data_IF_243898992648
#
_entry.id   IF_243898992648
#
_cell.length_a   1.000
_cell.length_b   1.000
_cell.length_c   1.000
_cell.angle_alpha   90.00
_cell.angle_beta   90.00
_cell.angle_gamma   90.00
#
_symmetry.space_group_name_H-M   'P 1'
#
loop_
_entity.id
_entity.type
_entity.pdbx_description
1 polymer ?
#
# COMPACT_ATOMS: atom_id res chain seq x y z
N UNK A 1 3.41 -12.33 1.28
CA UNK A 1 4.74 -11.86 1.60
C UNK A 1 4.68 -11.06 2.52
N UNK A 2 5.91 -11.15 3.23
CA UNK A 2 5.92 -10.24 5.01
C UNK A 2 7.43 -10.18 5.07
N UNK A 3 7.61 -8.26 5.55
CA UNK A 3 8.61 -8.44 6.03
C UNK A 3 8.15 -7.19 6.88
N UNK A 4 9.05 -7.25 8.38
CA UNK A 4 9.23 -6.94 9.55
C UNK A 4 10.62 -6.17 9.66
N UNK A 5 10.46 -4.79 10.06
CA UNK A 5 11.12 -4.02 10.19
C UNK A 5 10.93 -2.71 11.15
N UNK A 6 12.17 -2.58 12.35
CA UNK A 6 12.23 -1.07 12.86
C UNK A 6 12.49 -0.16 12.46
N UNK A 7 11.73 0.70 12.86
CA UNK A 7 12.03 2.30 11.75
C UNK A 7 12.11 3.12 12.70
N UNK A 8 13.14 4.59 13.13
CA UNK A 8 13.22 5.43 13.69
C UNK A 8 12.26 6.40 13.40
N UNK A 9 11.69 7.09 14.76
CA UNK A 9 10.46 8.32 14.95
C UNK A 9 9.38 7.97 15.48
N UNK A 10 8.20 7.96 15.07
CA UNK A 10 6.97 7.80 15.69
C UNK A 10 6.02 7.05 14.63
N UNK A 11 5.25 6.22 15.33
CA UNK A 11 4.22 5.11 14.36
C UNK A 11 3.37 6.56 13.79
N UNK A 12 2.83 7.14 14.85
CA UNK A 12 1.82 8.43 14.26
C UNK A 12 2.26 9.26 13.01
N UNK A 13 3.23 9.33 13.29
CA UNK A 13 3.91 10.18 11.73
C UNK A 13 3.89 9.58 10.52
N UNK A 14 4.63 8.04 11.15
CA UNK A 14 3.98 7.43 9.96
C UNK A 14 2.70 7.05 9.41
N UNK A 15 1.28 6.71 10.08
CA UNK A 15 0.36 6.55 9.68
C UNK A 15 -0.20 8.06 8.80
N UNK A 16 0.67 9.04 9.16
CA UNK A 16 -0.06 10.31 9.15
C UNK A 16 0.44 10.61 7.64
N UNK A 17 1.72 9.82 7.37
CA UNK A 17 2.31 10.03 5.83
C UNK A 17 1.38 9.03 4.77
N UNK A 18 1.04 7.71 5.40
CA UNK A 18 -0.02 6.95 4.89
C UNK A 18 -1.19 7.59 4.26
N UNK A 19 -2.16 8.64 5.05
CA UNK A 19 -3.13 9.16 5.09
C UNK A 19 -3.17 10.32 3.77
N UNK A 20 -1.87 10.95 3.98
CA UNK A 20 -1.84 11.80 3.58
C UNK A 20 -1.53 11.65 1.84
N UNK A 21 -0.58 10.81 1.83
CA UNK A 21 -0.57 9.78 0.51
C UNK A 21 -1.62 9.64 -0.07
N UNK A 22 -2.45 8.91 0.34
CA UNK A 22 -3.98 8.35 -0.09
C UNK A 22 -4.67 9.18 -0.54
N UNK A 23 -4.68 10.43 0.28
CA UNK A 23 -4.94 11.66 0.22
C UNK A 23 -5.02 12.59 -1.09
N UNK A 24 -3.89 12.42 -1.37
CA UNK A 24 -3.19 13.42 -2.71
C UNK A 24 -3.67 12.41 -3.71
N UNK A 25 -3.41 10.73 -3.83
CA UNK A 25 -4.04 10.27 -4.95
C UNK A 25 -4.95 9.78 -5.07
N UNK A 26 -6.27 9.84 -4.04
CA UNK A 26 -7.94 10.34 -4.29
C UNK A 26 -8.19 11.57 -4.96
N UNK A 27 -6.97 12.88 -4.71
CA UNK A 27 -7.81 13.99 -5.06
C UNK A 27 -7.28 13.99 -6.47
N UNK A 28 -5.79 13.47 -6.57
CA UNK A 28 -5.36 13.08 -8.41
C UNK A 28 -6.61 12.49 -8.75
N UNK A 29 -6.96 11.72 -8.54
CA UNK A 29 -8.00 10.76 -9.45
C UNK A 29 -9.38 11.06 -9.13
N UNK A 30 -9.83 11.99 -8.58
CA UNK A 30 -10.88 12.42 -8.87
C UNK A 30 -11.29 13.51 -10.19
N UNK A 31 -12.63 12.69 -10.62
CA UNK A 31 -13.27 13.19 -11.82
C UNK A 31 -14.35 14.41 -11.70
N UNK A 32 -15.15 14.48 -10.63
CA UNK A 32 -16.18 15.28 -9.87
C UNK A 32 -15.90 16.65 -9.61
N UNK A 33 -14.47 16.90 -9.35
CA UNK A 33 -13.32 17.67 -8.76
C UNK A 33 -13.69 18.27 -7.12
N UNK A 34 -14.78 17.19 -6.41
CA UNK A 34 -14.70 16.92 -5.33
C UNK A 34 -13.29 16.98 -4.59
N UNK A 35 -12.75 17.62 -3.46
CA UNK A 35 -11.24 17.59 -2.91
C UNK A 35 -11.74 17.09 -1.34
N UNK A 36 -11.53 15.70 -1.26
CA UNK A 36 -11.38 14.96 -0.22
C UNK A 36 -10.18 15.65 0.68
N UNK A 37 -10.90 15.11 2.22
CA UNK A 37 -9.99 15.43 2.93
C UNK A 37 -10.07 14.19 4.49
N UNK A 38 -9.38 14.41 5.09
CA UNK A 38 -8.97 12.97 5.98
C UNK A 38 -10.46 12.59 6.19
N UNK A 39 -11.56 13.13 6.93
CA UNK A 39 -12.88 13.04 7.95
C UNK A 39 -13.49 12.25 6.37
N UNK A 40 -13.47 12.17 5.00
CA UNK A 40 -14.08 11.56 4.17
C UNK A 40 -13.84 10.06 4.07
N UNK A 41 -12.51 9.99 4.68
CA UNK A 41 -12.06 8.58 4.49
C UNK A 41 -12.41 7.63 5.96
N UNK A 42 -12.88 6.36 5.66
CA UNK A 42 -13.16 5.38 6.66
C UNK A 42 -13.43 4.08 6.08
N UNK A 43 -13.39 3.01 6.86
CA UNK A 43 -13.23 1.73 6.36
C UNK A 43 -14.09 1.22 5.35
N UNK A 44 -13.59 0.50 4.47
CA UNK A 44 -14.57 0.71 3.38
C UNK A 44 -14.77 1.50 2.20
N UNK A 45 -14.13 2.98 2.09
CA UNK A 45 -13.77 3.42 1.03
C UNK A 45 -13.28 3.12 -0.32
N UNK A 46 -13.78 3.76 -1.33
CA UNK A 46 -13.16 3.53 -2.38
C UNK A 46 -12.99 4.14 -3.53
N UNK A 47 -11.95 3.75 -4.68
CA UNK A 47 -11.71 5.42 -5.26
C UNK A 47 -11.41 4.95 -6.63
N UNK A 48 -11.39 4.96 -7.47
CA UNK A 48 -11.05 4.39 -9.15
C UNK A 48 -9.63 5.20 -9.16
N UNK A 49 -8.52 4.80 -10.00
CA UNK A 49 -6.63 5.35 -10.23
C UNK A 49 -6.79 4.83 -11.04
N UNK A 50 -6.36 5.87 -12.44
CA UNK A 50 -6.26 5.95 -13.59
C UNK A 50 -4.60 5.33 -13.64
N UNK A 51 -4.47 4.11 -14.54
CA UNK A 51 -3.05 3.51 -14.24
C UNK A 51 -2.52 3.09 -16.00
N UNK A 52 -1.32 4.00 -16.73
CA UNK A 52 -0.73 4.20 -17.98
C UNK A 52 0.08 2.82 -17.92
N UNK A 53 -0.79 2.11 -18.87
CA UNK A 53 0.00 0.64 -18.65
C UNK A 53 1.16 1.25 -19.77
N UNK A 54 2.49 0.12 -19.85
CA UNK A 54 3.39 0.63 -20.96
C UNK A 54 2.99 0.69 -22.36
N UNK A 55 1.90 0.05 -22.54
CA UNK A 55 1.25 -0.25 -24.50
C UNK A 55 0.40 0.89 -24.34
N UNK A 56 0.44 2.16 -23.23
CA UNK A 56 -0.55 2.91 -23.90
C UNK A 56 -2.23 2.66 -23.32
N UNK A 57 -2.69 1.80 -23.73
CA UNK A 57 -3.87 1.62 -22.94
C UNK A 57 -3.97 2.10 -20.85
N UNK A 58 -5.07 2.92 -21.16
CA UNK A 58 -5.66 3.65 -20.19
C UNK A 58 -6.26 2.12 -19.18
N UNK A 59 -5.93 1.91 -18.64
CA UNK A 59 -6.71 0.90 -17.43
C UNK A 59 -7.22 1.61 -16.29
N UNK A 60 -8.18 1.27 -15.60
CA UNK A 60 -8.69 1.62 -14.04
C UNK A 60 -8.83 0.76 -13.00
N UNK A 61 -8.17 0.83 -12.25
CA UNK A 61 -7.56 -0.23 -10.97
C UNK A 61 -9.21 0.61 -9.56
N UNK A 62 -9.36 -0.04 -9.28
CA UNK A 62 -10.57 0.25 -7.82
C UNK A 62 -9.68 0.07 -6.82
N UNK A 63 -9.46 0.56 -5.81
CA UNK A 63 -8.57 0.78 -4.92
C UNK A 63 -9.96 1.06 -3.57
N UNK A 64 -9.47 -0.08 -2.63
CA UNK A 64 -10.60 0.15 -1.37
C UNK A 64 -9.74 0.19 -0.23
N UNK A 65 -10.06 1.38 1.05
CA UNK A 65 -9.22 1.06 2.34
C UNK A 65 -10.14 0.33 3.10
N UNK A 66 -9.40 -0.84 3.10
CA UNK A 66 -10.09 -2.00 3.25
C UNK A 66 -10.13 -1.94 5.21
N UNK A 67 -8.92 -1.39 5.49
CA UNK A 67 -8.58 -1.24 7.63
C UNK A 67 -8.38 0.19 7.59
N UNK A 68 -8.69 0.97 8.15
CA UNK A 68 -8.10 2.19 8.49
C UNK A 68 -8.23 1.99 10.46
N UNK A 69 -7.05 1.52 10.73
CA UNK A 69 -7.30 1.70 12.57
C UNK A 69 -6.06 2.87 12.60
N UNK A 70 -6.93 4.12 13.70
CA UNK A 70 -5.65 5.05 13.58
C UNK A 70 -4.14 4.56 14.24
N UNK A 71 -2.78 5.26 13.89
CA UNK A 71 -1.26 4.77 14.28
C UNK A 71 -1.06 3.08 14.50
N UNK A 72 -1.97 2.56 13.82
CA UNK A 72 -1.65 0.63 14.49
C UNK A 72 -2.16 0.02 12.69
N UNK A 73 -3.10 0.24 11.67
CA UNK A 73 -3.11 -0.74 10.88
C UNK A 73 -3.56 0.12 9.59
N UNK A 74 -3.30 -0.10 8.63
CA UNK A 74 -3.84 0.28 7.19
C UNK A 74 -3.35 -0.79 6.26
N UNK A 75 -4.48 -0.74 5.41
CA UNK A 75 -4.65 -2.13 4.62
C UNK A 75 -5.71 -1.63 3.18
N UNK A 76 -5.03 -1.65 2.07
CA UNK A 76 -5.82 -1.32 0.67
C UNK A 76 -5.47 -2.25 -0.24
N UNK A 77 -6.72 -2.55 -0.79
CA UNK A 77 -7.04 -3.63 -1.89
C UNK A 77 -7.47 -2.95 -3.23
N UNK A 78 -6.27 -3.37 -3.55
CA UNK A 78 -6.64 -2.99 -5.35
C UNK A 78 -7.06 -4.07 -6.93
N UNK A 79 -7.86 -3.85 -6.82
CA UNK A 79 -9.04 -4.38 -7.74
C UNK A 79 -8.56 -4.34 -9.49
N UNK A 80 -8.46 -5.26 -10.09
CA UNK A 80 -7.68 -5.21 -11.14
C UNK A 80 -8.71 -6.16 -12.31
N UNK A 81 -8.29 -6.41 -13.97
CA UNK A 81 -8.49 -7.28 -14.06
C UNK A 81 -7.99 -8.93 -14.70
N UNK A 82 -6.59 -8.64 -13.69
CA UNK A 82 -6.06 -10.22 -13.17
C UNK A 82 -6.28 -10.72 -11.63
N UNK A 83 -6.78 -10.10 -10.77
CA UNK A 83 -6.98 -10.04 -9.15
C UNK A 83 -7.17 -8.92 -8.51
N UNK A 84 -7.00 -9.45 -7.38
CA UNK A 84 -6.41 -8.31 -5.96
C UNK A 84 -5.43 -8.84 -5.30
N UNK A 85 -5.00 -7.26 -5.19
CA UNK A 85 -3.62 -7.43 -4.59
C UNK A 85 -3.93 -6.52 -2.96
N UNK A 86 -3.52 -6.96 -2.47
CA UNK A 86 -3.72 -6.77 -0.98
C UNK A 86 -2.61 -6.21 0.07
N UNK A 87 -2.48 -5.10 0.13
CA UNK A 87 -1.14 -4.13 0.90
C UNK A 87 -1.84 -3.69 2.32
N UNK A 88 -0.73 -4.55 3.31
CA UNK A 88 -1.55 -4.16 4.69
C UNK A 88 0.42 -3.70 5.07
N UNK A 89 -0.21 -2.24 6.40
CA UNK A 89 1.06 -2.09 7.06
C UNK A 89 0.36 -2.08 8.36
N UNK A 90 1.09 -2.66 9.50
CA UNK A 90 0.84 -3.06 11.01
C UNK A 90 2.15 -2.52 11.61
N UNK A 91 1.73 -1.17 12.23
CA UNK A 91 2.12 -0.14 12.93
C UNK A 91 2.32 -0.88 14.62
N UNK A 92 3.40 -0.44 15.47
CA UNK A 92 4.19 -1.15 16.92
C UNK A 92 4.72 -0.54 17.51
N UNK A 93 4.51 0.19 18.50
CA UNK A 93 5.58 0.95 19.51
C UNK A 93 6.20 -0.17 19.90
N UNK A 94 7.80 0.26 19.60
CA UNK A 94 8.67 -0.70 20.45
C UNK A 94 9.47 0.24 21.80
N UNK A 95 10.06 1.14 21.10
CA UNK A 95 10.99 2.23 22.31
C UNK A 95 10.69 3.75 22.42
N UNK A 96 11.37 4.55 22.69
CA UNK A 96 11.15 5.87 22.66
C UNK A 96 11.95 6.41 21.00
N UNK A 97 11.21 6.79 20.35
CA UNK A 97 11.69 7.29 18.98
C UNK A 97 11.59 6.11 18.20
N UNK A 98 11.38 4.69 18.23
CA UNK A 98 11.34 3.59 17.30
C UNK A 98 10.15 2.94 17.39
N UNK A 99 9.76 2.53 16.22
CA UNK A 99 8.32 1.83 16.00
C UNK A 99 8.24 0.62 15.02
N UNK A 100 8.10 -0.34 15.22
CA UNK A 100 7.70 -1.48 14.35
C UNK A 100 6.95 -1.30 13.41
N UNK A 101 7.01 -1.84 12.06
CA UNK A 101 6.03 -1.83 10.82
C UNK A 101 6.60 -3.31 10.25
N UNK A 102 5.46 -4.21 10.24
CA UNK A 102 4.96 -5.38 9.24
C UNK A 102 4.17 -4.33 8.11
N UNK A 103 5.13 -4.91 6.65
CA UNK A 103 4.66 -4.59 5.35
C UNK A 103 4.37 -6.03 4.81
N UNK A 104 3.01 -6.30 4.31
CA UNK A 104 2.41 -7.49 3.74
C UNK A 104 2.11 -7.45 2.49
N UNK A 105 2.22 -8.08 1.45
CA UNK A 105 1.57 -7.87 0.26
C UNK A 105 1.14 -9.20 -0.52
N UNK A 106 0.28 -9.63 -0.76
CA UNK A 106 -0.81 -10.39 -1.08
C UNK A 106 -1.54 -10.46 -2.80
N UNK A 107 -0.85 -11.02 -3.31
CA UNK A 107 -1.86 -11.17 -4.91
C UNK A 107 -2.85 -12.30 -4.73
N UNK A 108 -4.25 -12.45 -5.00
CA UNK A 108 -5.07 -13.17 -5.38
C UNK A 108 -5.40 -12.92 -7.11
N UNK A 109 -5.38 -14.47 -7.54
CA UNK A 109 -5.22 -14.22 -9.89
C UNK A 109 -6.49 -14.72 -9.42
N UNK A 110 -7.69 -14.33 -10.37
CA UNK A 110 -8.91 -14.86 -10.57
C UNK A 110 -8.79 -15.64 -11.43
N UNK A 111 -7.78 -16.39 -11.92
CA UNK A 111 -7.41 -16.94 -13.12
C UNK A 111 -6.76 -18.01 -12.72
N UNK A 112 -7.04 -19.30 -11.94
CA UNK A 112 -6.50 -20.41 -12.04
C UNK A 112 -5.53 -20.81 -12.99
N UNK A 113 -4.05 -20.29 -12.88
CA UNK A 113 -2.80 -20.76 -13.57
C UNK A 113 -2.92 -22.05 -13.45
N UNK A 114 -3.35 -23.57 -13.95
CA UNK A 114 -2.58 -24.64 -14.18
C UNK A 114 -1.03 -24.61 -14.54
N UNK A 115 -0.53 -23.65 -14.22
CA UNK A 115 0.92 -23.66 -15.16
C UNK A 115 2.00 -23.87 -14.27
N UNK A 116 2.65 -24.66 -14.96
CA UNK A 116 3.97 -25.43 -14.35
C UNK A 116 5.18 -24.63 -13.74
N UNK A 117 4.98 -23.29 -14.61
CA UNK A 117 5.84 -22.17 -14.05
C UNK A 117 5.64 -21.29 -13.18
N UNK A 118 4.00 -21.67 -12.52
CA UNK A 118 3.68 -20.94 -12.07
C UNK A 118 4.42 -20.56 -10.49
N UNK A 119 4.91 -21.80 -9.84
CA UNK A 119 6.15 -21.68 -8.66
C UNK A 119 7.16 -21.31 -8.90
N UNK A 120 7.88 -21.02 -10.27
CA UNK A 120 9.13 -20.57 -10.41
C UNK A 120 8.84 -18.93 -10.60
N UNK A 121 7.76 -18.55 -11.29
CA UNK A 121 7.44 -17.39 -11.42
C UNK A 121 7.55 -16.31 -10.24
N UNK A 122 6.36 -16.94 -8.92
CA UNK A 122 6.27 -17.01 -7.66
C UNK A 122 7.59 -16.80 -6.93
N UNK A 123 8.09 -17.45 -7.15
CA UNK A 123 9.76 -17.36 -6.11
C UNK A 123 10.72 -15.83 -6.95
N UNK A 124 10.45 -15.85 -8.15
CA UNK A 124 10.81 -14.98 -8.83
C UNK A 124 10.46 -13.68 -8.50
N UNK A 125 9.49 -13.32 -8.54
CA UNK A 125 8.44 -12.37 -7.99
C UNK A 125 8.84 -12.25 -6.29
N UNK A 126 9.27 -12.92 -5.72
CA UNK A 126 8.90 -13.29 -4.06
C UNK A 126 10.46 -12.24 -4.34
N UNK A 127 11.50 -12.80 -4.55
CA UNK A 127 12.53 -11.54 -4.54
C UNK A 127 12.28 -10.70 -5.50
N UNK A 128 12.08 -10.28 -6.50
CA UNK A 128 11.56 -8.85 -6.65
C UNK A 128 10.88 -7.85 -5.72
N UNK A 129 9.75 -8.66 -4.89
CA UNK A 129 9.21 -7.92 -4.11
C UNK A 129 9.76 -7.66 -2.87
N UNK A 130 10.69 -8.66 -2.48
CA UNK A 130 11.17 -8.34 -0.86
C UNK A 130 12.12 -6.76 -1.11
N UNK A 131 12.55 -6.91 -2.40
CA UNK A 131 13.71 -5.55 -3.14
C UNK A 131 12.94 -4.59 -3.03
N UNK A 132 11.66 -4.49 -3.62
CA UNK A 132 10.58 -3.07 -3.36
C UNK A 132 10.10 -3.21 -2.26
N UNK A 133 10.07 -3.69 -1.23
CA UNK A 133 9.49 -3.39 -0.15
C UNK A 133 10.64 -2.88 1.03
N UNK A 134 11.60 -3.40 0.58
CA UNK A 134 12.88 -2.89 1.29
C UNK A 134 13.12 -1.00 0.97
N UNK A 135 13.20 -0.86 -0.16
CA UNK A 135 13.61 0.19 -1.14
C UNK A 135 12.32 1.27 -0.70
N UNK A 136 11.30 0.51 -0.54
CA UNK A 136 10.05 1.01 -0.04
C UNK A 136 10.49 2.30 1.64
N UNK A 137 10.78 0.73 2.44
CA UNK A 137 10.61 1.15 4.03
C UNK A 137 11.68 1.59 3.69
N UNK A 138 12.72 1.79 3.15
CA UNK A 138 13.88 3.27 3.09
C UNK A 138 13.47 4.73 3.02
N UNK A 139 12.42 4.32 1.86
CA UNK A 139 11.98 5.87 1.21
C UNK A 139 10.95 6.45 2.65
N UNK A 140 10.02 5.32 2.95
CA UNK A 140 9.40 5.67 4.64
C UNK A 140 10.33 6.46 5.30
N UNK A 141 11.25 5.54 6.01
CA UNK A 141 12.41 6.53 6.63
C UNK A 141 12.88 7.38 6.56
N UNK A 142 12.74 7.99 4.96
CA UNK A 142 13.37 9.01 4.75
C UNK A 142 12.26 10.50 4.77
N UNK A 143 10.82 9.82 4.62
CA UNK A 143 9.98 10.29 5.08
C UNK A 143 9.43 10.80 6.35
N UNK A 144 9.60 9.93 7.12
CA UNK A 144 9.77 9.74 8.66
C UNK A 144 10.67 10.90 9.48
N UNK A 145 11.68 10.62 8.55
CA UNK A 145 12.70 11.33 9.35
C UNK A 145 12.81 12.97 8.88
N UNK A 146 12.20 13.39 7.49
CA UNK A 146 11.57 14.90 6.89
C UNK A 146 11.15 15.63 7.58
N UNK A 147 9.87 14.79 8.54
CA UNK A 147 8.73 15.35 9.16
C UNK A 147 8.99 15.33 10.75
N UNK A 148 10.02 14.85 11.27
CA UNK A 148 10.26 15.48 12.46
C UNK A 148 11.72 16.04 13.34
#
# INVERSE_FOLDING_TARGET
>A
MEITKLLRGKKETCYHIFIESVLADINANSEDGKVYTETDLHPGFTYYKKLQTKMGKAGRVKVELAQLVPNEVYVAKFYSAQGVNTVSYHLEDEDDDLFGITYSEDFVSDKTSKNLNFSLMSKLYARSSKKKMNLMLNQLQALVDSQE
#
